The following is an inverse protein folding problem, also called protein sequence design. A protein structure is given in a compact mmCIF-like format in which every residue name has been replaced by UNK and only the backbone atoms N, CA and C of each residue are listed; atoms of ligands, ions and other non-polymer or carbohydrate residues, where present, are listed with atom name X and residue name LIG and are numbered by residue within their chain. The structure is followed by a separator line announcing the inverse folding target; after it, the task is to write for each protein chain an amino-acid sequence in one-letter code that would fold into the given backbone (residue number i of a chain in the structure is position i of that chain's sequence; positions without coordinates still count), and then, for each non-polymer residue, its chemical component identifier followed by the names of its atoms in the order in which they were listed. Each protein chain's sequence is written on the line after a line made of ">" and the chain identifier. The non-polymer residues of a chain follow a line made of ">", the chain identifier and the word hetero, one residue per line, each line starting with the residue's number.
data_IF_897049947028
#
_entry.id   IF_897049947028
#
_cell.length_a   1.000
_cell.length_b   1.000
_cell.length_c   1.000
_cell.angle_alpha   90.00
_cell.angle_beta   90.00
_cell.angle_gamma   90.00
#
_symmetry.space_group_name_H-M   'P 1'
#
loop_
_entity.id
_entity.type
_entity.pdbx_description
1 polymer ?
#
# COMPACT_ATOMS: atom_id res chain seq x y z
N UNK A 1 19.50 22.08 -22.13
CA UNK A 1 18.07 22.15 -22.07
C UNK A 1 18.33 21.05 -20.96
N UNK A 2 18.23 21.32 -19.63
CA UNK A 2 17.99 20.72 -18.47
C UNK A 2 16.77 19.86 -18.40
N UNK A 3 17.29 18.54 -18.49
CA UNK A 3 15.96 17.87 -18.28
C UNK A 3 15.09 17.95 -16.81
N UNK A 4 14.29 18.53 -16.69
CA UNK A 4 13.27 18.66 -15.92
C UNK A 4 12.51 17.68 -15.16
N UNK A 5 13.59 16.57 -14.32
CA UNK A 5 13.39 15.02 -13.69
C UNK A 5 12.09 15.59 -12.36
N UNK A 6 11.12 15.99 -13.23
CA UNK A 6 9.63 16.64 -11.85
C UNK A 6 9.14 15.37 -11.58
N UNK A 7 9.55 14.20 -11.72
CA UNK A 7 8.50 13.11 -11.42
C UNK A 7 9.27 12.62 -10.01
N UNK A 8 8.18 12.13 -9.36
CA UNK A 8 9.02 10.97 -7.90
C UNK A 8 8.78 9.56 -8.34
N UNK A 9 9.51 9.47 -8.02
CA UNK A 9 9.40 7.52 -7.68
C UNK A 9 8.86 7.22 -6.65
N UNK A 10 7.43 6.41 -6.45
CA UNK A 10 6.86 6.13 -5.06
C UNK A 10 6.60 4.76 -5.15
N UNK A 11 6.04 4.45 -3.94
CA UNK A 11 5.13 2.90 -3.42
C UNK A 11 3.93 3.44 -3.51
N UNK A 12 3.19 2.63 -4.61
CA UNK A 12 1.99 2.87 -4.81
C UNK A 12 1.20 1.65 -3.66
N UNK A 13 0.23 1.61 -2.92
CA UNK A 13 -0.46 0.80 -1.96
C UNK A 13 -1.80 0.67 -2.35
N UNK A 14 -2.75 0.14 -2.98
CA UNK A 14 -3.88 -0.36 -2.97
C UNK A 14 -4.65 -0.98 -2.30
N UNK A 15 -5.85 -0.89 -1.65
CA UNK A 15 -6.48 -2.33 -0.95
C UNK A 15 -6.50 -3.44 -1.59
N UNK A 16 -6.25 -4.01 -0.06
CA UNK A 16 -6.13 -6.12 -0.77
C UNK A 16 -5.20 -5.86 -1.90
N UNK A 17 -3.56 -5.19 -2.36
CA UNK A 17 -3.12 -5.49 -3.47
C UNK A 17 -1.99 -5.15 -3.03
N UNK A 18 -0.53 -5.98 -3.63
CA UNK A 18 0.65 -6.07 -3.61
C UNK A 18 1.18 -4.28 -3.43
N UNK A 19 2.39 -3.93 -2.85
CA UNK A 19 3.02 -2.44 -3.49
C UNK A 19 3.39 -2.36 -4.91
N UNK A 20 3.02 -1.61 -4.82
CA UNK A 20 3.74 -1.22 -6.97
C UNK A 20 4.58 -0.38 -6.89
N UNK A 21 5.89 -0.22 -7.39
CA UNK A 21 6.74 0.95 -7.83
C UNK A 21 6.08 1.87 -8.98
N UNK A 22 6.12 3.02 -8.47
CA UNK A 22 5.88 3.75 -10.01
C UNK A 22 5.76 5.01 -9.92
N UNK A 23 5.99 5.71 -11.21
CA UNK A 23 6.34 7.38 -11.05
C UNK A 23 5.59 7.99 -11.35
N UNK A 24 5.46 8.75 -10.35
CA UNK A 24 4.35 10.56 -10.19
C UNK A 24 5.25 11.69 -10.45
N UNK A 25 4.16 12.55 -11.15
CA UNK A 25 4.38 13.93 -11.34
C UNK A 25 4.79 14.46 -9.91
N UNK A 26 6.27 15.26 -9.66
CA UNK A 26 5.97 16.11 -8.23
C UNK A 26 4.98 17.29 -8.27
N UNK A 27 3.54 17.26 -8.40
CA UNK A 27 2.68 17.99 -8.60
C UNK A 27 1.80 17.50 -7.23
N UNK A 28 1.03 18.09 -6.50
CA UNK A 28 0.39 18.04 -5.56
C UNK A 28 -1.40 17.06 -6.17
N UNK A 29 -1.30 17.53 -7.63
CA UNK A 29 -2.72 17.05 -8.02
C UNK A 29 -2.33 15.58 -8.27
N UNK A 30 -1.15 15.20 -9.02
CA UNK A 30 -1.15 14.04 -9.21
C UNK A 30 -0.65 13.13 -7.76
N UNK A 31 -0.35 13.87 -6.90
CA UNK A 31 -0.72 12.51 -5.54
C UNK A 31 -2.08 12.63 -5.32
N UNK A 32 -3.04 14.09 -5.66
CA UNK A 32 -4.27 13.58 -4.76
C UNK A 32 -5.04 12.77 -6.20
N UNK A 33 -4.59 13.09 -7.41
CA UNK A 33 -5.12 12.36 -8.18
C UNK A 33 -4.59 10.38 -7.61
N UNK A 34 -3.35 9.91 -7.36
CA UNK A 34 -2.80 8.87 -7.20
C UNK A 34 -3.78 8.03 -5.66
N UNK A 35 -3.92 9.08 -5.26
CA UNK A 35 -4.38 8.67 -3.20
C UNK A 35 -6.17 8.75 -4.42
N UNK A 36 -6.55 9.12 -4.85
CA UNK A 36 -8.22 9.65 -4.79
C UNK A 36 -8.62 10.58 -4.15
N UNK A 37 -8.14 11.57 -3.82
CA UNK A 37 -8.73 12.56 -2.89
C UNK A 37 -7.70 13.72 -2.49
N UNK A 38 -8.42 14.34 -1.58
CA UNK A 38 -7.43 15.66 -0.68
C UNK A 38 -6.19 14.66 -0.07
N UNK A 39 -5.52 15.11 0.13
CA UNK A 39 -3.64 14.24 0.68
C UNK A 39 -3.50 14.65 1.96
N UNK A 40 -3.59 13.49 3.05
CA UNK A 40 -2.71 13.42 4.33
C UNK A 40 -1.35 13.26 4.48
N UNK A 41 -0.53 13.80 4.99
CA UNK A 41 0.76 12.68 4.98
C UNK A 41 0.82 12.26 6.48
N UNK A 42 1.63 10.79 6.88
CA UNK A 42 1.49 10.70 8.10
C UNK A 42 3.46 10.46 8.03
N UNK A 43 4.43 10.48 9.50
CA UNK A 43 5.61 10.28 9.37
C UNK A 43 5.90 9.16 10.16
N UNK A 44 5.42 7.90 9.87
CA UNK A 44 5.51 6.76 10.66
C UNK A 44 6.84 6.23 11.13
N UNK A 45 7.53 6.50 10.22
CA UNK A 45 9.13 6.38 10.32
C UNK A 45 10.16 7.19 10.48
N UNK A 46 10.62 7.26 12.18
CA UNK A 46 11.65 8.13 12.50
C UNK A 46 13.16 8.04 11.92
N UNK A 47 12.81 6.58 11.44
CA UNK A 47 14.56 6.58 11.26
C UNK A 47 15.13 7.09 9.91
N UNK A 48 13.58 6.69 8.77
CA UNK A 48 13.54 6.90 7.31
C UNK A 48 13.00 8.09 7.11
N UNK A 49 13.82 9.05 5.77
CA UNK A 49 13.20 9.80 5.08
C UNK A 49 12.06 9.79 4.24
N UNK A 50 10.87 9.21 4.79
CA UNK A 50 9.91 8.72 4.20
C UNK A 50 8.71 9.26 4.67
N UNK A 51 7.28 9.54 4.04
CA UNK A 51 6.07 9.57 4.20
C UNK A 51 5.15 8.90 4.17
N UNK A 52 4.32 8.75 4.55
CA UNK A 52 2.99 8.09 4.16
C UNK A 52 1.88 9.03 3.49
N UNK A 53 2.07 9.51 2.22
CA UNK A 53 0.68 9.94 1.49
C UNK A 53 -0.75 9.61 1.43
N UNK A 54 -1.91 9.74 2.01
CA UNK A 54 -3.40 8.81 2.19
C UNK A 54 -4.08 9.59 1.64
N UNK A 55 -5.02 9.54 1.01
CA UNK A 55 -6.64 10.01 1.10
C UNK A 55 -7.16 10.75 2.75
N UNK A 56 -7.43 11.59 2.52
CA UNK A 56 -7.17 12.28 4.10
C UNK A 56 -8.93 11.82 4.64
N UNK A 57 -9.56 12.38 3.13
CA UNK A 57 -11.03 12.12 3.38
C UNK A 57 -11.53 10.20 3.40
N UNK A 58 -10.20 9.74 3.09
CA UNK A 58 -10.79 8.12 2.72
C UNK A 58 -11.52 7.81 3.62
N UNK A 59 -11.36 7.79 5.00
CA UNK A 59 -12.09 7.07 6.31
C UNK A 59 -13.58 8.10 6.31
N UNK A 60 -13.39 9.31 6.07
CA UNK A 60 -14.83 9.84 5.95
C UNK A 60 -15.47 9.24 5.26
N UNK A 61 -15.55 9.42 4.05
CA UNK A 61 -15.96 8.28 2.85
C UNK A 61 -16.32 6.76 2.61
N UNK A 62 -15.86 6.22 3.67
CA UNK A 62 -16.07 4.87 4.04
C UNK A 62 -15.10 4.00 2.87
N UNK A 63 -14.10 4.36 2.57
CA UNK A 63 -13.04 3.47 1.94
C UNK A 63 -12.56 2.69 2.60
N UNK A 64 -12.34 1.27 1.78
CA UNK A 64 -11.95 -0.29 2.69
C UNK A 64 -10.21 0.37 3.14
N UNK A 65 -10.22 -0.04 4.58
CA UNK A 65 -8.79 0.00 5.07
C UNK A 65 -8.00 -0.83 4.88
N UNK A 66 -6.98 -0.16 4.43
CA UNK A 66 -5.56 -0.82 3.75
C UNK A 66 -4.41 -0.70 4.07
N UNK A 67 -3.62 -0.64 4.77
CA UNK A 67 -2.69 -1.04 5.85
C UNK A 67 -2.43 -0.56 7.46
N UNK A 68 -2.60 -1.01 8.43
CA UNK A 68 -2.14 -0.71 9.72
C UNK A 68 -0.93 -0.13 10.15
N UNK A 69 -0.97 1.21 10.35
CA UNK A 69 0.59 1.95 10.81
C UNK A 69 0.28 1.47 12.38
N UNK A 70 1.55 1.02 12.77
CA UNK A 70 2.40 0.56 14.01
C UNK A 70 3.55 1.30 14.74
N UNK A 71 3.17 1.65 15.85
CA UNK A 71 4.44 2.17 16.83
C UNK A 71 5.22 1.21 16.80
N UNK A 72 6.66 1.88 17.55
CA UNK A 72 7.43 1.29 17.83
C UNK A 72 7.46 -0.28 18.39
N UNK A 73 6.63 -0.21 19.45
CA UNK A 73 6.09 -1.46 20.14
C UNK A 73 5.44 -2.65 19.38
N UNK A 74 5.08 -1.87 18.03
CA UNK A 74 4.32 -2.72 17.08
C UNK A 74 2.54 -2.73 17.16
N UNK A 75 2.50 -2.27 18.05
CA UNK A 75 0.99 -1.56 18.38
C UNK A 75 0.39 -1.06 17.17
N UNK A 76 -0.92 -1.20 16.95
CA UNK A 76 -1.50 -0.27 15.74
C UNK A 76 -2.25 0.73 16.62
N UNK A 77 -1.60 1.74 16.12
CA UNK A 77 -2.17 3.09 16.61
C UNK A 77 -3.66 3.53 15.96
N UNK A 78 -2.55 3.50 14.44
CA UNK A 78 -3.96 3.84 12.80
C UNK A 78 -3.80 3.01 12.04
N UNK A 79 -5.04 3.16 10.71
CA UNK A 79 -4.86 2.21 9.99
C UNK A 79 -5.32 3.49 8.65
N UNK A 80 -4.78 2.71 7.87
CA UNK A 80 -4.58 3.88 6.16
C UNK A 80 -5.58 3.45 5.51
N UNK A 81 -6.86 4.27 5.12
CA UNK A 81 -8.50 3.96 4.28
C UNK A 81 -7.24 4.18 3.05
N UNK A 82 -7.88 3.75 2.11
CA UNK A 82 -7.89 3.48 0.66
C UNK A 82 -6.46 3.39 0.32
N UNK A 83 -6.19 3.93 -1.04
CA UNK A 83 -5.01 3.89 -2.26
C UNK A 83 -3.94 4.70 -0.75
N UNK A 84 -2.66 4.73 -0.96
CA UNK A 84 -1.38 5.54 -0.12
C UNK A 84 -0.59 5.38 -1.25
N UNK A 85 0.72 6.14 -0.72
CA UNK A 85 1.80 6.40 -1.57
C UNK A 85 2.91 6.12 -0.25
N UNK A 86 3.86 5.68 -0.28
CA UNK A 86 5.16 5.76 0.14
C UNK A 86 5.83 6.62 -0.68
N UNK A 87 6.38 7.74 -0.09
CA UNK A 87 7.21 9.01 -0.53
C UNK A 87 8.40 9.21 0.40
N UNK A 88 9.25 9.31 -1.10
CA UNK A 88 10.75 9.84 -0.04
C UNK A 88 10.64 11.42 0.53
N UNK A 89 11.03 12.13 1.36
CA UNK A 89 11.71 13.43 1.94
C UNK A 89 12.54 13.80 1.36
N UNK A 90 12.71 14.86 0.86
CA UNK A 90 14.06 15.61 0.79
C UNK A 90 14.10 16.74 2.00
N UNK A 91 14.60 17.49 2.12
CA UNK A 91 15.10 18.66 3.03
C UNK A 91 13.85 19.42 2.91
N UNK A 92 13.30 19.86 1.79
CA UNK A 92 11.83 20.88 1.97
C UNK A 92 10.62 20.21 1.11
N UNK A 93 10.78 18.98 0.48
CA UNK A 93 9.96 18.44 -0.77
C UNK A 93 9.71 17.40 -0.50
N UNK A 94 8.51 16.47 -0.91
CA UNK A 94 8.68 15.62 -1.57
C UNK A 94 10.08 14.66 -2.65
N UNK A 95 10.28 13.78 -2.35
CA UNK A 95 11.49 13.10 -2.91
C UNK A 95 11.11 12.03 -3.71
N UNK A 96 11.99 11.65 -4.68
CA UNK A 96 11.78 10.40 -5.05
C UNK A 96 12.66 8.86 -4.09
N UNK A 97 11.99 8.19 -4.07
CA UNK A 97 12.09 6.89 -2.90
C UNK A 97 13.68 6.52 -3.60
N UNK A 98 14.63 6.57 -2.94
CA UNK A 98 15.54 5.36 -3.31
C UNK A 98 15.17 4.05 -3.54
N UNK A 99 16.01 3.03 -4.07
CA UNK A 99 15.33 1.86 -5.14
C UNK A 99 15.58 0.86 -3.44
N UNK A 100 16.62 1.41 -2.34
CA UNK A 100 16.66 0.39 -1.15
C UNK A 100 15.39 0.88 -0.42
N UNK A 101 14.93 2.18 -0.21
CA UNK A 101 13.78 2.53 0.72
C UNK A 101 12.12 1.83 -0.29
N UNK A 102 12.36 1.62 -1.35
CA UNK A 102 11.48 0.80 -2.08
C UNK A 102 11.12 0.15 -1.72
N UNK A 103 12.01 -1.02 -1.82
CA UNK A 103 12.58 -2.36 -1.44
C UNK A 103 12.24 -2.71 -0.17
N UNK A 104 12.79 -1.69 0.89
CA UNK A 104 12.24 -2.01 2.16
C UNK A 104 11.07 -2.17 2.54
N UNK A 105 10.42 -0.93 2.25
CA UNK A 105 8.81 -0.79 2.20
C UNK A 105 7.72 -1.75 1.63
N UNK A 106 8.30 -2.18 0.43
CA UNK A 106 7.57 -2.98 -0.38
C UNK A 106 7.89 -4.62 0.30
N UNK A 107 8.58 -4.49 0.98
CA UNK A 107 8.61 -5.68 1.61
C UNK A 107 8.23 -5.66 3.07
N UNK A 108 7.98 -4.95 3.85
CA UNK A 108 7.00 -4.33 4.97
C UNK A 108 5.76 -3.95 4.44
N UNK A 109 5.51 -3.90 3.28
CA UNK A 109 3.68 -3.55 3.03
C UNK A 109 3.26 -4.96 2.17
N UNK A 110 3.90 -5.84 1.66
CA UNK A 110 4.35 -6.79 0.72
C UNK A 110 2.80 -7.38 0.75
N UNK A 111 2.69 -7.93 2.02
CA UNK A 111 1.39 -8.74 3.05
C UNK A 111 0.14 -8.07 2.75
N UNK A 112 -1.13 -8.06 1.80
CA UNK A 112 -2.30 -7.64 2.03
C UNK A 112 -2.84 -7.47 3.43
N UNK A 113 -3.42 -6.57 4.27
CA UNK A 113 -3.85 -6.76 5.52
C UNK A 113 -5.41 -6.82 4.91
N UNK A 114 -6.39 -7.69 5.58
CA UNK A 114 -8.03 -7.27 5.35
C UNK A 114 -8.21 -6.73 7.25
N UNK A 115 -9.08 -5.54 7.33
CA UNK A 115 -9.94 -5.10 8.18
C UNK A 115 -11.38 -6.01 8.34
N UNK A 116 -11.91 -5.92 8.80
CA UNK A 116 -13.24 -6.86 9.13
C UNK A 116 -13.81 -6.09 10.56
N UNK A 117 -14.87 -5.27 10.95
CA UNK A 117 -15.33 -4.70 11.87
C UNK A 117 -16.44 -5.77 12.17
N UNK A 118 -16.49 -6.31 13.34
CA UNK A 118 -17.38 -7.07 14.59
C UNK A 118 -17.99 -6.44 15.53
N UNK A 119 -18.98 -6.12 15.47
CA UNK A 119 -19.88 -5.00 16.12
C UNK A 119 -18.46 -3.73 16.40
N UNK A 120 -18.27 -3.77 18.17
CA UNK A 120 -17.05 -2.49 18.58
C UNK A 120 -15.65 -3.34 18.30
N UNK A 121 -15.25 -4.81 17.56
CA UNK A 121 -13.70 -5.01 17.01
C UNK A 121 -13.65 -4.55 16.20
N UNK A 122 -12.86 -4.21 15.75
CA UNK A 122 -11.92 -3.92 14.62
C UNK A 122 -10.78 -5.36 14.64
N UNK A 123 -10.68 -6.43 13.46
CA UNK A 123 -9.93 -7.28 13.22
C UNK A 123 -9.20 -7.16 11.88
N UNK A 124 -7.97 -7.63 12.35
CA UNK A 124 -7.04 -7.10 11.12
C UNK A 124 -6.37 -8.61 10.55
N UNK A 125 -6.62 -9.06 9.50
CA UNK A 125 -5.54 -10.66 9.04
C UNK A 125 -5.23 -9.97 8.35
N UNK A 126 -3.83 -10.48 8.17
CA UNK A 126 -2.63 -11.11 6.54
C UNK A 126 -3.86 -11.93 5.53
N UNK A 127 -4.31 -11.31 4.69
CA UNK A 127 -5.11 -11.62 3.57
C UNK A 127 -3.62 -12.82 3.14
N UNK A 128 -4.42 -13.83 3.24
CA UNK A 128 -3.28 -15.65 2.12
C UNK A 128 -3.16 -15.06 1.16
N UNK A 129 -2.34 -15.02 0.84
CA UNK A 129 -1.85 -15.09 -1.15
C UNK A 129 -3.00 -16.45 -1.07
N UNK A 130 -3.30 -15.97 -2.45
CA UNK A 130 -4.44 -16.97 -3.11
C UNK A 130 -4.26 -18.20 -2.52
N UNK A 131 -5.72 -19.45 -2.01
CA UNK A 131 -5.05 -20.76 -1.97
C UNK A 131 -4.24 -21.04 -3.17
N UNK A 132 -3.12 -22.29 -3.08
CA UNK A 132 -2.57 -22.64 -3.63
C UNK A 132 -3.08 -23.16 -4.96
N UNK A 133 -3.04 -22.39 -6.13
CA UNK A 133 -3.64 -23.20 -7.95
C UNK A 133 -4.26 -24.23 -7.39
N UNK A 134 -5.47 -24.57 -7.12
CA UNK A 134 -5.95 -26.50 -7.77
C UNK A 134 -5.44 -26.56 -8.75
N UNK A 135 -4.35 -27.15 -9.14
CA UNK A 135 -4.16 -27.91 -9.79
C UNK A 135 -5.17 -28.61 -10.20
N UNK A 136 -5.47 -28.40 -11.42
CA UNK A 136 -6.80 -28.87 -12.25
C UNK A 136 -6.59 -30.82 -11.99
N UNK A 137 -7.57 -31.19 -11.06
CA UNK A 137 -7.30 -32.36 -10.80
C UNK A 137 -7.63 -33.31 -12.45
N UNK A 138 -7.14 -33.51 -13.39
CA UNK A 138 -7.51 -34.22 -14.28
C UNK A 138 -8.04 -35.85 -13.60
N UNK A 139 -9.35 -35.96 -13.93
CA UNK A 139 -10.39 -36.75 -13.46
C UNK A 139 -9.44 -38.38 -14.52
N UNK A 140 -8.93 -39.29 -13.80
CA UNK A 140 -8.57 -40.68 -14.12
C UNK A 140 -9.75 -40.88 -15.16
N UNK A 141 -9.21 -41.32 -16.33
CA UNK A 141 -10.08 -41.43 -17.30
C UNK A 141 -10.95 -43.09 -16.59
N UNK A 142 -11.73 -42.86 -16.96
CA UNK A 142 -12.95 -43.92 -16.69
C UNK A 142 -12.46 -45.13 -17.63
N UNK A 143 -12.02 -46.43 -17.03
CA UNK A 143 -11.99 -47.41 -17.70
C UNK A 143 -13.63 -47.95 -17.86
N UNK A 144 -14.02 -47.92 -18.68
CA UNK A 144 -14.90 -48.74 -19.27
C UNK A 144 -14.56 -49.74 -20.68
N UNK A 145 -14.71 -50.67 -20.80
CA UNK A 145 -14.84 -51.65 -21.39
C UNK A 145 -13.56 -52.65 -21.20
N UNK A 146 -14.01 -54.02 -20.86
CA UNK A 146 -14.94 -55.12 -21.21
C UNK A 146 -15.40 -56.23 -20.05
#
# INVERSE_FOLDING_TARGET
>A
MEQNENTLSVLKIAPGQYPQQVEIDNDLKALQQAVGGSIGASYPFADDPVAIVYADDGKLMGLPLNRALRDENGEMYDAVAGTFLVVGLGEEDFASLTPELAQKYEQLFHQPEAFLKLGNRLLVLPVPDEPPAEKPRTKPPAEHDR
#
